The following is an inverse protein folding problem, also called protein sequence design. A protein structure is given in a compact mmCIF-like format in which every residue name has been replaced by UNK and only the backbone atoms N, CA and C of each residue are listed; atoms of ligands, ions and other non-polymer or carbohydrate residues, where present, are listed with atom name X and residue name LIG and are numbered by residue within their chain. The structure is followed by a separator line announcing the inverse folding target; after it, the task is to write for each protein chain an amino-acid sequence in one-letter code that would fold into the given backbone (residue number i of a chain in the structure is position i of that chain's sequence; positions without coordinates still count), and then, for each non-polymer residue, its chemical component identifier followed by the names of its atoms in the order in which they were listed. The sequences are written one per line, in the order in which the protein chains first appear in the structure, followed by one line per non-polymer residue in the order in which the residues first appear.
data_IF_157069395582
#
_entry.id   IF_157069395582
#
_cell.length_a   1.000
_cell.length_b   1.000
_cell.length_c   1.000
_cell.angle_alpha   90.00
_cell.angle_beta   90.00
_cell.angle_gamma   90.00
#
_symmetry.space_group_name_H-M   'P 1'
#
loop_
_entity.id
_entity.type
_entity.pdbx_description
1 polymer ?
#
# COMPACT_ATOMS: atom_id res chain seq x y z
N UNK A 1 -3.39 -13.81 13.61
CA UNK A 1 -2.83 -12.24 12.32
C UNK A 1 -1.96 -11.84 11.85
N UNK A 2 -2.27 -11.84 10.92
CA UNK A 2 -1.17 -11.01 9.99
C UNK A 2 0.46 -10.97 10.02
N UNK A 3 1.54 -10.66 9.76
CA UNK A 3 2.60 -10.34 10.09
C UNK A 3 2.94 -9.91 8.76
N UNK A 4 3.70 -8.47 9.47
CA UNK A 4 4.04 -7.54 8.20
C UNK A 4 5.23 -8.08 7.45
N UNK A 5 6.12 -8.98 8.09
CA UNK A 5 6.72 -9.73 6.86
C UNK A 5 5.94 -10.56 6.00
N UNK A 6 4.89 -11.14 5.81
CA UNK A 6 4.14 -11.80 4.91
C UNK A 6 3.56 -10.47 3.89
N UNK A 7 3.32 -9.89 4.20
CA UNK A 7 3.05 -8.52 3.86
C UNK A 7 4.41 -8.18 3.02
N UNK A 8 5.39 -8.08 3.37
CA UNK A 8 6.40 -7.70 2.43
C UNK A 8 6.69 -8.88 1.22
N UNK A 9 6.95 -9.85 2.12
CA UNK A 9 7.14 -10.74 0.54
C UNK A 9 6.10 -11.10 -0.34
N UNK A 10 4.17 -10.74 -0.02
CA UNK A 10 3.93 -11.15 -0.89
C UNK A 10 3.57 -9.96 -1.83
N UNK A 11 3.50 -8.71 -1.05
CA UNK A 11 4.06 -7.30 -1.81
C UNK A 11 4.91 -7.32 -2.53
N UNK A 12 6.46 -7.77 -2.66
CA UNK A 12 7.47 -7.76 -3.28
C UNK A 12 7.24 -8.82 -4.64
N UNK A 13 6.35 -10.11 -4.12
CA UNK A 13 6.04 -10.82 -5.37
C UNK A 13 5.56 -10.36 -6.41
N UNK A 14 4.06 -9.47 -5.92
CA UNK A 14 3.13 -9.41 -6.79
C UNK A 14 3.45 -7.91 -7.22
N UNK A 15 4.63 -7.48 -7.12
CA UNK A 15 5.29 -6.42 -7.97
C UNK A 15 6.18 -7.06 -9.09
N UNK A 16 7.12 -8.13 -8.79
CA UNK A 16 7.71 -8.99 -9.71
C UNK A 16 6.21 -9.20 -10.78
N UNK A 17 5.70 -9.93 -10.58
CA UNK A 17 4.54 -10.43 -11.37
C UNK A 17 3.78 -9.56 -12.16
N UNK A 18 3.75 -8.14 -11.91
CA UNK A 18 2.98 -6.97 -12.22
C UNK A 18 4.05 -6.68 -13.22
N UNK A 19 5.06 -6.05 -12.94
CA UNK A 19 6.29 -5.65 -14.28
C UNK A 19 6.88 -6.86 -15.09
N UNK A 20 6.30 -8.05 -14.64
CA UNK A 20 6.82 -8.89 -15.78
C UNK A 20 5.69 -9.34 -16.80
N UNK A 21 4.45 -8.90 -16.41
CA UNK A 21 3.33 -9.22 -17.10
C UNK A 21 2.98 -7.44 -17.55
N UNK A 22 3.87 -7.23 -19.05
CA UNK A 22 3.47 -6.21 -19.93
C UNK A 22 2.32 -6.20 -19.90
N UNK A 23 1.53 -4.83 -19.16
CA UNK A 23 0.34 -4.20 -19.55
C UNK A 23 -1.02 -5.36 -19.18
N UNK A 24 -1.10 -5.98 -17.98
CA UNK A 24 -2.40 -6.53 -17.21
C UNK A 24 -3.19 -5.19 -16.53
N UNK A 25 -3.86 -4.55 -17.54
CA UNK A 25 -4.83 -3.76 -16.89
C UNK A 25 -5.89 -4.75 -16.22
N UNK A 26 -5.83 -4.23 -14.60
CA UNK A 26 -6.72 -4.80 -13.56
C UNK A 26 -8.21 -4.32 -13.95
N UNK A 27 -9.08 -5.60 -14.22
CA UNK A 27 -10.36 -5.96 -14.50
C UNK A 27 -11.29 -5.63 -13.33
N UNK A 28 -11.73 -4.30 -12.63
CA UNK A 28 -12.37 -3.96 -12.01
C UNK A 28 -13.78 -4.49 -11.48
N UNK A 29 -14.26 -5.60 -12.37
CA UNK A 29 -15.47 -6.57 -12.33
C UNK A 29 -15.26 -8.05 -11.37
N UNK A 30 -13.85 -7.67 -11.14
CA UNK A 30 -13.05 -8.61 -10.26
C UNK A 30 -13.75 -8.51 -8.57
N UNK A 31 -14.61 -8.93 -8.12
CA UNK A 31 -15.43 -8.06 -7.01
C UNK A 31 -14.54 -9.04 -6.25
N UNK A 32 -14.20 -7.64 -5.29
CA UNK A 32 -13.27 -8.15 -4.18
C UNK A 32 -14.02 -8.21 -3.39
N UNK A 33 -14.44 -9.79 -3.39
CA UNK A 33 -15.36 -10.36 -2.47
C UNK A 33 -14.23 -11.50 -1.53
N UNK A 34 -13.12 -11.05 -0.94
CA UNK A 34 -12.24 -12.26 -0.67
C UNK A 34 -11.86 -11.48 0.55
N UNK A 35 -12.03 -12.83 1.58
CA UNK A 35 -11.91 -12.58 3.04
C UNK A 35 -10.20 -12.80 3.33
N UNK A 36 -9.48 -13.43 2.24
CA UNK A 36 -8.31 -13.54 2.38
C UNK A 36 -7.24 -12.11 2.42
N UNK A 37 -6.46 -11.76 3.29
CA UNK A 37 -5.93 -10.59 3.58
C UNK A 37 -4.92 -10.90 2.88
N UNK A 38 -3.93 -11.98 2.45
CA UNK A 38 -2.89 -11.96 1.53
C UNK A 38 -3.56 -11.45 0.50
N UNK A 39 -4.03 -11.56 -0.07
CA UNK A 39 -4.83 -11.91 -1.40
C UNK A 39 -5.04 -10.54 -1.59
N UNK A 40 -6.06 -9.40 -0.74
CA UNK A 40 -6.05 -7.78 -0.78
C UNK A 40 -4.69 -7.28 -0.97
N UNK A 41 -3.80 -7.96 -0.10
CA UNK A 41 -2.50 -6.94 -0.15
C UNK A 41 -1.88 -7.10 -1.34
N UNK A 42 -1.62 -8.34 -1.90
CA UNK A 42 -1.30 -8.79 -3.45
C UNK A 42 -2.18 -7.93 -4.11
N UNK A 43 -2.97 -7.57 -4.67
CA UNK A 43 -3.79 -6.79 -5.59
C UNK A 43 -3.93 -5.42 -4.88
N UNK A 44 -4.03 -4.73 -3.80
CA UNK A 44 -3.38 -3.92 -3.30
C UNK A 44 -2.50 -3.10 -3.96
N UNK A 45 -1.03 -3.86 -3.56
CA UNK A 45 0.29 -3.19 -3.88
C UNK A 45 0.41 -2.84 -5.61
N UNK A 46 -0.64 -4.04 -6.40
CA UNK A 46 -0.39 -3.49 -7.96
C UNK A 46 -1.40 -2.68 -8.19
N UNK A 47 -2.60 -2.56 -7.64
CA UNK A 47 -3.21 -1.16 -7.45
C UNK A 47 -2.43 0.24 -7.40
N UNK A 48 -1.49 0.17 -6.14
CA UNK A 48 -0.86 1.13 -6.03
C UNK A 48 0.67 1.55 -6.95
N UNK A 49 0.93 0.47 -7.62
CA UNK A 49 1.97 0.36 -8.90
C UNK A 49 1.61 1.12 -9.85
N UNK A 50 0.31 0.55 -10.17
CA UNK A 50 -0.73 1.27 -11.49
C UNK A 50 -0.99 2.73 -11.45
N UNK A 51 -1.39 2.93 -10.16
CA UNK A 51 -1.35 4.32 -10.10
C UNK A 51 -0.20 5.08 -10.13
N UNK A 52 1.01 4.77 -9.32
CA UNK A 52 2.47 5.35 -9.39
C UNK A 52 2.60 5.71 -10.67
N UNK A 53 2.32 4.53 -11.73
CA UNK A 53 2.92 4.63 -13.32
C UNK A 53 1.93 5.71 -13.97
N UNK A 54 0.87 5.97 -13.35
CA UNK A 54 -0.15 6.73 -14.29
C UNK A 54 0.26 8.20 -13.78
N UNK A 55 0.41 8.22 -12.73
CA UNK A 55 1.06 9.65 -11.93
C UNK A 55 2.27 10.03 -12.56
N UNK A 56 3.63 9.18 -12.78
CA UNK A 56 4.52 9.32 -13.33
C UNK A 56 4.44 10.14 -14.46
N UNK A 57 3.37 9.09 -15.67
CA UNK A 57 3.07 9.75 -16.81
C UNK A 57 2.50 10.80 -17.12
N UNK A 58 1.30 11.26 -16.32
CA UNK A 58 1.16 12.08 -16.29
C UNK A 58 2.34 13.75 -15.86
N UNK A 59 3.09 13.64 -15.82
CA UNK A 59 3.83 14.35 -15.61
C UNK A 59 4.42 14.62 -16.95
N UNK A 60 5.08 14.01 -17.46
CA UNK A 60 5.78 13.71 -18.79
C UNK A 60 4.97 15.29 -19.87
N UNK A 61 5.84 15.82 -20.06
CA UNK A 61 5.71 17.31 -20.95
C UNK A 61 4.62 17.08 -22.16
N UNK A 62 4.52 15.76 -22.85
CA UNK A 62 4.15 15.54 -24.42
C UNK A 62 2.83 15.11 -24.18
N UNK A 63 2.06 14.35 -22.68
CA UNK A 63 0.75 14.00 -22.96
C UNK A 63 0.18 15.45 -22.28
N UNK A 64 -1.07 15.45 -22.99
CA UNK A 64 -1.86 16.70 -23.28
C UNK A 64 -3.31 16.01 -23.76
N UNK A 65 -4.22 16.98 -23.21
CA UNK A 65 -5.81 16.85 -23.61
C UNK A 65 -6.59 15.86 -23.03
N UNK A 66 -7.15 15.10 -23.42
CA UNK A 66 -7.98 14.10 -23.36
C UNK A 66 -7.93 12.59 -22.49
N UNK A 67 -6.13 12.99 -22.69
CA UNK A 67 -4.99 11.71 -22.13
C UNK A 67 -5.93 11.64 -21.06
N UNK A 68 -4.70 13.25 -20.48
CA UNK A 68 -4.55 13.56 -19.10
C UNK A 68 -5.86 13.20 -18.31
N UNK A 69 -7.48 13.49 -19.00
CA UNK A 69 -8.17 13.48 -18.35
C UNK A 69 -8.56 11.35 -18.51
N UNK A 70 -8.21 10.95 -19.16
CA UNK A 70 -8.42 9.48 -19.12
C UNK A 70 -7.73 9.29 -18.13
N UNK A 71 -6.44 9.44 -17.77
CA UNK A 71 -5.38 8.85 -16.93
C UNK A 71 -6.19 9.22 -15.21
N UNK A 72 -6.43 10.47 -15.23
CA UNK A 72 -7.20 11.54 -13.84
C UNK A 72 -8.34 10.60 -13.48
N UNK A 73 -8.88 10.06 -14.31
CA UNK A 73 -10.26 9.22 -14.05
C UNK A 73 -9.97 8.17 -13.25
N UNK A 74 -8.64 7.68 -14.03
CA UNK A 74 -8.52 6.18 -13.52
C UNK A 74 -7.93 6.43 -12.12
N UNK A 75 -6.73 7.44 -11.91
CA UNK A 75 -6.32 7.73 -10.43
C UNK A 75 -7.19 7.79 -9.60
N UNK A 76 -8.49 7.95 -9.91
CA UNK A 76 -9.60 8.69 -9.04
C UNK A 76 -9.83 7.11 -8.74
N UNK A 77 -10.26 5.97 -9.60
CA UNK A 77 -10.60 4.59 -9.46
C UNK A 77 -10.10 4.16 -8.64
N UNK A 78 -8.58 4.09 -9.06
CA UNK A 78 -7.29 3.52 -8.10
C UNK A 78 -7.82 4.08 -6.51
N UNK A 79 -7.82 4.98 -6.45
CA UNK A 79 -7.47 5.79 -5.47
C UNK A 79 -8.90 5.28 -4.21
N UNK A 80 -9.77 5.40 -5.13
CA UNK A 80 -11.50 4.39 -4.56
C UNK A 80 -10.65 3.14 -4.19
N UNK A 81 -10.29 2.16 -4.85
CA UNK A 81 -9.98 0.39 -4.89
C UNK A 81 -9.47 0.11 -3.65
N UNK A 82 -8.16 1.24 -3.88
CA UNK A 82 -7.11 1.28 -2.65
C UNK A 82 -7.91 1.86 -1.12
N UNK A 83 -8.74 2.67 -1.01
CA UNK A 83 -9.82 3.07 -0.07
C UNK A 83 -10.35 1.85 0.59
N UNK A 84 -10.88 0.96 -0.21
CA UNK A 84 -11.99 0.05 -0.15
C UNK A 84 -10.89 -0.88 0.45
N UNK A 85 -10.03 -1.78 -0.42
CA UNK A 85 -9.24 -2.52 0.20
C UNK A 85 -8.26 -2.52 1.70
N UNK A 86 -8.07 -1.30 2.01
CA UNK A 86 -7.61 -0.55 3.64
C UNK A 86 -8.76 -0.89 4.71
N UNK A 87 -10.41 -0.62 3.74
CA UNK A 87 -10.94 -1.03 5.06
C UNK A 87 -11.65 -2.51 5.08
N UNK A 88 -11.64 -3.41 4.00
CA UNK A 88 -11.33 -4.39 4.09
C UNK A 88 -10.13 -5.12 4.89
N UNK A 89 -8.97 -4.71 4.64
CA UNK A 89 -7.81 -5.19 6.29
C UNK A 89 -8.62 -5.10 7.43
N UNK A 90 -8.92 -3.62 7.36
CA UNK A 90 -9.44 -3.49 8.45
C UNK A 90 -10.72 -4.15 9.09
N UNK A 91 -11.65 -4.71 8.73
CA UNK A 91 -12.59 -4.93 8.67
C UNK A 91 -11.96 -6.78 8.95
N UNK A 92 -11.39 -7.64 8.46
CA UNK A 92 -11.02 -8.92 8.79
C UNK A 92 -10.08 -9.14 9.72
N UNK A 93 -9.32 -8.04 10.35
CA UNK A 93 -8.39 -7.64 11.44
C UNK A 93 -9.30 -7.38 12.80
N UNK A 94 -10.35 -6.75 12.70
CA UNK A 94 -11.55 -6.65 13.46
C UNK A 94 -12.20 -7.65 13.70
N UNK A 95 -12.51 -8.10 12.70
CA UNK A 95 -13.37 -9.85 13.12
C UNK A 95 -12.41 -10.87 13.64
N UNK A 96 -11.31 -11.09 13.68
CA UNK A 96 -10.26 -11.43 14.28
C UNK A 96 -10.23 -11.19 15.64
N UNK A 97 -10.28 -9.98 16.14
CA UNK A 97 -10.25 -9.46 17.46
C UNK A 97 -11.38 -9.12 17.62
N UNK A 98 -12.69 -9.93 17.17
CA UNK A 98 -13.83 -9.84 17.69
C UNK A 98 -14.25 -10.16 19.48
N UNK A 99 -13.32 -10.89 19.96
CA UNK A 99 -13.27 -11.88 21.39
C UNK A 99 -12.61 -11.00 22.56
N UNK A 100 -11.95 -10.20 21.98
CA UNK A 100 -10.47 -9.45 22.58
C UNK A 100 -11.01 -8.75 23.40
N UNK A 101 -11.00 -8.82 25.15
CA UNK A 101 -10.81 -7.92 25.70
C UNK A 101 -10.13 -6.71 26.07
N UNK A 102 -10.75 -5.47 25.43
CA UNK A 102 -10.23 -4.38 25.57
C UNK A 102 -9.86 -3.73 26.99
N UNK A 103 -8.48 -3.74 27.56
CA UNK A 103 -8.68 -2.82 29.00
C UNK A 103 -9.13 -1.76 29.13
N UNK A 104 -9.59 -1.26 30.07
CA UNK A 104 -9.88 -0.20 30.18
C UNK A 104 -8.46 1.32 30.40
N UNK A 105 -7.86 0.59 30.57
CA UNK A 105 -6.57 1.90 30.52
C UNK A 105 -5.75 1.14 28.99
N UNK A 106 -6.57 1.10 27.99
CA UNK A 106 -5.91 0.63 26.95
C UNK A 106 -5.58 2.25 25.95
N UNK A 107 -4.31 1.89 25.95
CA UNK A 107 -3.98 3.03 24.36
C UNK A 107 -4.46 2.91 23.37
N UNK A 108 -3.89 4.57 23.33
CA UNK A 108 -5.80 4.64 21.67
C UNK A 108 -4.24 4.49 20.72
N UNK A 109 -4.02 3.77 19.61
CA UNK A 109 -3.46 3.68 18.78
C UNK A 109 -3.68 5.16 17.53
N UNK A 110 -2.92 5.80 16.97
CA UNK A 110 -3.20 6.86 15.81
C UNK A 110 -4.03 6.56 14.65
N UNK A 111 -3.75 4.90 14.37
CA UNK A 111 -4.52 5.01 13.17
C UNK A 111 -4.90 3.28 13.32
N UNK A 112 -5.72 2.53 12.50
CA UNK A 112 -5.83 1.05 12.13
C UNK A 112 -5.04 1.05 11.52
N UNK A 113 -4.94 -1.15 11.76
CA UNK A 113 -3.87 -1.70 10.91
C UNK A 113 -4.10 -1.32 9.82
N UNK A 114 -4.84 -1.40 9.00
CA UNK A 114 -5.26 -1.51 7.80
C UNK A 114 -4.30 -0.21 6.85
N UNK A 115 -4.68 1.17 7.78
CA UNK A 115 -3.63 2.50 7.21
C UNK A 115 -2.09 1.79 7.43
N UNK A 116 -1.24 1.45 8.29
CA UNK A 116 -0.41 1.23 9.02
C UNK A 116 -0.14 0.23 7.46
N UNK A 117 -0.61 -0.82 7.29
CA UNK A 117 -0.26 -1.69 6.23
C UNK A 117 -0.18 -0.88 4.53
N UNK A 118 -1.51 -0.58 4.58
CA UNK A 118 -1.14 0.54 3.21
C UNK A 118 -0.63 1.38 3.52
N UNK A 119 0.37 2.00 4.01
CA UNK A 119 1.99 2.86 4.23
C UNK A 119 3.25 1.67 3.76
N UNK A 120 2.83 0.78 4.52
CA UNK A 120 4.13 -0.27 4.00
C UNK A 120 3.64 -0.52 2.51
N UNK A 121 2.74 -0.69 2.25
CA UNK A 121 2.44 -1.54 0.31
C UNK A 121 3.33 -0.19 -0.15
N UNK A 122 2.54 1.14 0.09
CA UNK A 122 3.03 2.05 -0.79
C UNK A 122 4.71 2.42 -0.83
N UNK A 123 5.29 2.21 0.56
CA UNK A 123 6.70 1.99 0.55
C UNK A 123 7.66 0.56 -0.42
N UNK A 124 6.87 -0.17 -0.41
CA UNK A 124 7.41 -1.29 -1.08
C UNK A 124 7.58 -0.61 -2.84
N UNK A 125 6.08 -0.21 -3.00
CA UNK A 125 6.55 0.60 -4.29
C UNK A 125 7.27 1.26 -4.74
N UNK A 126 7.63 2.41 -3.82
CA UNK A 126 8.47 3.15 -3.61
C UNK A 126 10.29 2.48 -3.76
N UNK A 127 10.35 1.62 -3.24
CA UNK A 127 11.74 1.17 -3.42
C UNK A 127 11.75 0.17 -4.84
N UNK A 128 11.07 -0.31 -5.09
CA UNK A 128 10.72 -1.22 -6.40
C UNK A 128 11.33 -0.01 -7.58
N UNK A 129 10.24 1.11 -7.68
CA UNK A 129 10.89 2.44 -8.75
C UNK A 129 12.13 2.73 -8.41
N UNK A 130 12.42 2.65 -7.13
CA UNK A 130 14.22 3.39 -7.14
C UNK A 130 14.94 2.63 -7.67
N UNK A 131 14.81 0.89 -7.10
CA UNK A 131 15.71 0.00 -7.72
C UNK A 131 15.64 0.03 -9.29
N UNK A 132 14.42 0.18 -9.89
CA UNK A 132 14.43 0.19 -11.18
C UNK A 132 14.95 1.32 -12.13
N UNK A 133 15.04 2.80 -11.28
CA UNK A 133 15.37 3.74 -11.59
C UNK A 133 16.99 3.73 -11.35
N UNK A 134 17.61 2.91 -10.26
CA UNK A 134 18.65 2.80 -9.88
C UNK A 134 19.91 1.93 -11.41
N UNK A 135 19.15 0.94 -11.92
CA UNK A 135 19.58 -0.06 -12.62
C UNK A 135 19.65 0.64 -13.70
N UNK A 136 18.69 1.91 -14.44
CA UNK A 136 19.24 2.67 -15.19
C UNK A 136 20.21 3.26 -15.43
N UNK A 137 20.79 3.79 -14.02
CA UNK A 137 21.77 4.84 -14.14
C UNK A 137 23.43 4.03 -14.05
N UNK A 138 24.04 5.16 -14.69
CA UNK A 138 25.46 4.58 -14.84
C UNK A 138 26.26 4.55 -13.19
N UNK A 139 26.49 3.72 -12.63
CA UNK A 139 27.40 3.48 -11.51
C UNK A 139 28.27 4.30 -10.69
N UNK A 140 28.85 5.11 -11.91
CA UNK A 140 30.29 6.31 -11.75
C UNK A 140 29.25 7.65 -11.47
N UNK A 141 27.97 7.88 -11.64
CA UNK A 141 27.06 9.07 -11.36
C UNK A 141 26.48 9.40 -9.70
N UNK A 142 27.01 10.26 -9.83
CA UNK A 142 26.66 10.95 -8.49
C UNK A 142 25.28 10.86 -8.17
N UNK A 143 23.97 10.57 -8.94
CA UNK A 143 22.72 10.31 -8.91
C UNK A 143 22.49 8.82 -8.29
N UNK A 144 23.09 7.81 -8.92
CA UNK A 144 23.41 6.80 -8.63
C UNK A 144 23.66 6.60 -7.42
N UNK A 145 24.99 7.43 -6.54
CA UNK A 145 25.17 7.47 -5.11
C UNK A 145 24.15 7.60 -4.27
N UNK A 146 23.34 8.91 -4.34
CA UNK A 146 22.55 9.24 -3.94
C UNK A 146 21.12 8.55 -3.93
N UNK A 147 20.96 7.79 -5.22
CA UNK A 147 19.39 6.89 -4.95
C UNK A 147 19.82 5.44 -4.23
N UNK A 148 20.97 5.36 -4.60
CA UNK A 148 21.44 4.28 -3.53
C UNK A 148 21.49 4.30 -1.76
N UNK A 149 21.91 5.65 -1.29
CA UNK A 149 21.89 5.97 -0.42
C UNK A 149 20.45 6.35 0.50
N UNK A 150 19.24 6.75 -0.50
CA UNK A 150 18.11 7.19 -0.19
C UNK A 150 17.30 5.80 -0.43
N UNK A 151 17.49 4.70 -1.27
CA UNK A 151 17.40 3.37 -0.98
C UNK A 151 18.07 2.42 0.36
N UNK A 152 18.71 2.90 0.98
CA UNK A 152 19.14 2.54 2.46
C UNK A 152 17.97 2.82 3.36
N UNK A 153 17.98 3.73 3.12
CA UNK A 153 16.77 5.13 3.97
C UNK A 153 15.52 4.48 4.09
N UNK A 154 15.05 3.86 2.43
CA UNK A 154 13.62 3.39 2.33
C UNK A 154 13.48 1.98 3.26
N UNK A 155 14.50 1.23 2.92
CA UNK A 155 14.62 -0.31 2.99
C UNK A 155 14.87 -0.03 5.11
N UNK A 156 15.35 0.53 6.16
CA UNK A 156 15.46 1.08 7.27
C UNK A 156 14.18 1.52 7.74
N UNK A 157 12.64 2.53 6.55
CA UNK A 157 11.73 2.31 6.94
C UNK A 157 10.82 1.57 6.93
N UNK A 158 10.73 0.54 6.25
CA UNK A 158 9.73 -0.20 5.89
C UNK A 158 10.43 -1.26 6.82
N UNK A 159 11.47 -1.73 7.58
CA UNK A 159 11.96 -2.81 8.69
C UNK A 159 11.04 -1.74 9.73
N UNK A 160 11.40 -0.80 10.11
CA UNK A 160 10.54 0.17 11.34
C UNK A 160 9.29 0.19 11.10
N UNK A 161 8.69 0.37 9.98
CA UNK A 161 7.08 -0.08 9.66
C UNK A 161 6.93 -1.14 10.15
N UNK A 162 7.24 -2.00 9.64
CA UNK A 162 6.95 -3.65 9.69
C UNK A 162 6.65 -4.36 11.24
N UNK A 163 7.75 -4.04 11.94
CA UNK A 163 8.37 -3.74 13.74
C UNK A 163 6.90 -3.39 14.24
N UNK A 164 6.94 -2.01 13.95
CA UNK A 164 6.08 -1.05 14.15
C UNK A 164 3.76 -1.71 13.82
N UNK A 165 4.10 -2.18 13.04
CA UNK A 165 2.96 -3.27 12.87
C UNK A 165 3.06 -4.20 13.36
N UNK A 166 3.64 -5.15 13.62
CA UNK A 166 3.76 -6.14 14.46
C UNK A 166 3.53 -6.15 15.91
N UNK A 167 3.91 -4.72 16.40
CA UNK A 167 3.60 -4.37 17.79
C UNK A 167 2.29 -4.18 17.71
N UNK A 168 1.92 -3.63 17.20
CA UNK A 168 0.44 -2.63 17.19
C UNK A 168 -0.26 -4.12 17.47
N UNK A 169 0.11 -4.87 16.56
CA UNK A 169 -1.39 -6.04 16.39
C UNK A 169 -1.13 -7.41 17.41
N UNK A 170 -0.04 -7.21 18.12
CA UNK A 170 0.18 -8.23 19.45
C UNK A 170 -0.34 -6.84 20.98
N UNK A 171 -0.26 -5.92 20.64
CA UNK A 171 -0.70 -5.37 21.81
C UNK A 171 -2.39 -5.31 22.00
N UNK A 172 -2.76 -4.91 20.36
CA UNK A 172 -4.41 -5.36 20.53
C UNK A 172 -4.89 -6.53 20.60
N UNK A 173 -4.11 -8.14 20.02
CA UNK A 173 -4.17 -8.81 20.64
C UNK A 173 -4.48 -9.39 22.12
N UNK A 174 -3.12 -8.96 23.10
CA UNK A 174 -3.68 -8.57 24.19
C UNK A 174 -4.77 -7.77 24.59
N UNK A 175 -5.29 -6.83 23.87
CA UNK A 175 -6.37 -6.02 24.67
C UNK A 175 -5.84 -4.55 25.35
N UNK A 176 -4.68 -4.33 25.22
CA UNK A 176 -3.71 -3.25 25.79
C UNK A 176 -3.41 -2.02 24.73
N UNK A 177 -4.08 -2.23 23.61
CA UNK A 177 -4.38 -0.96 23.26
C UNK A 177 -5.45 -1.15 21.84
N UNK A 178 -6.03 -0.10 21.59
CA UNK A 178 -6.82 -0.23 20.84
C UNK A 178 -7.24 0.90 19.47
N UNK A 179 -7.63 0.93 18.43
CA UNK A 179 -7.54 2.02 17.55
C UNK A 179 -9.02 2.60 17.55
N UNK A 180 -9.36 3.34 16.76
CA UNK A 180 -10.45 3.71 15.86
C UNK A 180 -10.69 3.24 14.53
N UNK A 181 -11.72 2.41 14.42
CA UNK A 181 -12.03 1.83 12.57
C UNK A 181 -12.74 2.67 11.96
N UNK A 182 -12.08 3.79 11.19
CA UNK A 182 -12.77 5.09 10.65
C UNK A 182 -12.84 4.24 9.44
N UNK A 183 -14.36 4.84 8.95
CA UNK A 183 -14.19 4.55 7.21
C UNK A 183 -13.55 5.97 6.76
N UNK A 184 -13.04 5.67 5.66
CA UNK A 184 -12.64 6.82 4.93
C UNK A 184 -13.69 7.38 3.94
N UNK A 185 -14.83 8.52 4.56
CA UNK A 185 -15.90 8.96 3.17
C UNK A 185 -15.13 10.15 2.58
N UNK A 186 -14.53 9.36 1.65
CA UNK A 186 -14.22 10.53 0.66
C UNK A 186 -15.20 10.89 -0.20
N UNK A 187 -15.36 12.17 -0.51
CA UNK A 187 -16.86 12.84 -1.18
C UNK A 187 -16.16 13.49 -2.52
N UNK A 188 -16.65 13.56 -3.37
CA UNK A 188 -15.79 13.82 -4.89
C UNK A 188 -17.15 14.92 -5.33
N UNK A 189 -16.79 16.12 -6.09
CA UNK A 189 -17.80 17.18 -6.46
C UNK A 189 -18.50 17.05 -7.38
N UNK A 190 -18.80 15.67 -7.18
CA UNK A 190 -20.33 15.09 -8.34
C UNK A 190 -20.76 13.81 -7.49
N UNK A 191 -20.81 13.69 -6.07
CA UNK A 191 -21.53 13.21 -5.62
C UNK A 191 -23.16 13.86 -5.12
#
# INVERSE_FOLDING_TARGET
MIKARNVIAEGELALMEYYAMANVEYDDNDKIDCNDVIEIIRRKVIVDAEQWDLEDRIRVETVKGDDVKVMKRRIDELNMMRTKMTEQIDSIIRNELSDVKVCSEARKATEAPGMAIDRLCIMLVRRHKMEQRRALMSERSERYDELTRNLEIVEQQIEYLADAIDCLMEEMERGVTQCCWVRQMKMYAND
#
